data_IF_435700194083
#
_entry.id   IF_435700194083
#
_cell.length_a   1.000
_cell.length_b   1.000
_cell.length_c   1.000
_cell.angle_alpha   90.00
_cell.angle_beta   90.00
_cell.angle_gamma   90.00
#
_symmetry.space_group_name_H-M   'P 1'
#
loop_
_entity.id
_entity.type
_entity.pdbx_description
1 polymer ?
#
# COMPACT_ATOMS: atom_id res chain seq x y z
N UNK A 1 -9.60 -57.52 34.96
CA UNK A 1 -8.35 -56.89 34.09
C UNK A 1 -7.94 -56.52 32.94
N UNK A 2 -7.71 -57.65 32.07
CA UNK A 2 -7.47 -57.78 30.44
C UNK A 2 -8.35 -56.88 30.02
N UNK A 3 -9.64 -56.98 29.74
CA UNK A 3 -10.66 -56.05 29.14
C UNK A 3 -10.68 -54.50 29.72
N UNK A 4 -10.52 -54.29 30.73
CA UNK A 4 -10.01 -53.04 30.80
C UNK A 4 -9.06 -52.20 30.30
N UNK A 5 -7.59 -52.97 30.38
CA UNK A 5 -6.94 -52.52 29.54
C UNK A 5 -7.25 -52.46 28.06
N UNK A 6 -7.78 -53.25 27.54
CA UNK A 6 -8.08 -52.84 26.07
C UNK A 6 -9.19 -51.83 25.80
N UNK A 7 -10.21 -51.35 26.92
CA UNK A 7 -11.14 -50.65 26.61
C UNK A 7 -9.80 -49.27 26.64
N UNK A 8 -9.18 -49.15 27.06
CA UNK A 8 -8.52 -48.07 27.29
C UNK A 8 -7.16 -47.73 26.37
N UNK A 9 -6.97 -49.02 25.62
CA UNK A 9 -5.95 -49.05 24.52
C UNK A 9 -7.18 -48.04 22.78
N UNK A 10 -8.31 -48.68 23.33
CA UNK A 10 -9.14 -48.41 22.09
C UNK A 10 -9.13 -46.67 22.41
N UNK A 11 -10.39 -46.34 23.73
CA UNK A 11 -10.05 -45.28 23.43
C UNK A 11 -9.07 -44.18 23.49
N UNK A 12 -7.78 -44.18 23.74
CA UNK A 12 -6.38 -43.58 23.13
C UNK A 12 -6.16 -43.62 21.47
N UNK A 13 -6.64 -44.71 21.00
CA UNK A 13 -6.35 -45.27 19.51
C UNK A 13 -7.58 -43.95 19.07
N UNK A 14 -8.71 -44.05 19.67
CA UNK A 14 -9.79 -42.77 19.02
C UNK A 14 -9.65 -41.59 19.17
N UNK A 15 -8.75 -41.42 20.09
CA UNK A 15 -8.57 -40.16 20.36
C UNK A 15 -7.19 -39.02 19.05
N UNK A 16 -6.27 -40.06 18.87
CA UNK A 16 -5.52 -39.50 17.53
C UNK A 16 -6.55 -39.33 16.58
N UNK A 17 -7.62 -40.07 16.40
CA UNK A 17 -8.29 -39.48 14.91
C UNK A 17 -8.78 -38.39 14.95
N UNK A 18 -9.13 -37.91 16.06
CA UNK A 18 -9.35 -36.48 16.43
C UNK A 18 -8.43 -35.13 16.38
N UNK A 19 -7.56 -35.47 15.31
CA UNK A 19 -6.74 -34.33 15.52
C UNK A 19 -7.60 -33.08 14.88
N UNK A 20 -7.75 -32.14 15.73
CA UNK A 20 -8.60 -30.66 15.29
C UNK A 20 -7.88 -29.98 14.49
N UNK A 21 -8.06 -29.90 12.81
CA UNK A 21 -7.44 -29.16 11.62
C UNK A 21 -7.31 -27.82 12.08
N UNK A 22 -5.55 -27.83 12.55
CA UNK A 22 -5.03 -26.64 12.69
C UNK A 22 -5.54 -25.51 11.69
N UNK A 23 -6.49 -24.66 12.44
CA UNK A 23 -6.91 -23.48 12.14
C UNK A 23 -5.61 -22.45 11.83
N UNK A 24 -5.15 -22.59 10.85
CA UNK A 24 -4.43 -21.55 9.92
C UNK A 24 -4.52 -20.19 10.33
N UNK A 25 -3.59 -20.03 11.34
CA UNK A 25 -4.04 -18.48 11.64
C UNK A 25 -3.97 -17.43 10.60
N UNK A 26 -5.00 -17.45 10.26
CA UNK A 26 -5.13 -16.19 9.28
C UNK A 26 -4.47 -14.52 9.58
N UNK A 27 -3.22 -14.15 9.62
CA UNK A 27 -2.25 -13.17 10.08
C UNK A 27 -3.39 -12.24 9.20
N UNK A 28 -4.81 -11.67 9.64
CA UNK A 28 -5.54 -10.85 9.56
C UNK A 28 -4.62 -9.28 9.26
N UNK A 29 -4.00 -9.14 8.10
CA UNK A 29 -3.26 -7.72 7.87
C UNK A 29 -4.08 -7.07 8.16
N UNK A 30 -3.59 -6.13 9.03
CA UNK A 30 -3.74 -4.68 9.77
C UNK A 30 -3.59 -4.05 8.97
N UNK A 31 -4.46 -3.50 7.47
CA UNK A 31 -4.84 -2.17 6.74
C UNK A 31 -4.47 -0.91 7.25
N UNK A 32 -4.07 -0.08 6.98
CA UNK A 32 -3.54 1.64 7.61
C UNK A 32 -3.23 2.28 6.25
N UNK A 33 -4.03 3.36 6.33
CA UNK A 33 -3.86 4.50 6.38
C UNK A 33 -3.13 5.73 6.53
N UNK A 34 -1.65 5.72 5.45
CA UNK A 34 -0.87 6.46 5.95
C UNK A 34 -1.32 8.05 5.36
N UNK A 35 -1.25 9.59 5.69
CA UNK A 35 -1.25 11.00 4.99
C UNK A 35 -0.08 11.70 5.57
N UNK A 36 0.05 12.49 4.18
CA UNK A 36 1.06 13.25 4.26
C UNK A 36 0.22 15.04 4.59
N UNK A 37 1.23 15.14 5.43
CA UNK A 37 0.82 17.02 6.35
C UNK A 37 2.36 17.52 6.13
N UNK A 38 1.88 19.24 4.95
CA UNK A 38 0.92 19.40 4.62
C UNK A 38 0.54 18.69 2.96
N UNK A 39 -0.51 18.95 2.32
CA UNK A 39 -0.72 18.68 1.19
C UNK A 39 0.33 18.99 0.29
N UNK A 40 0.53 17.94 -0.76
CA UNK A 40 2.07 17.90 -1.70
C UNK A 40 1.36 19.22 -2.92
N UNK A 41 1.99 20.02 -2.92
CA UNK A 41 2.42 20.73 -4.23
C UNK A 41 3.40 21.39 -4.79
N UNK A 42 3.36 20.96 -6.08
CA UNK A 42 4.30 20.86 -7.56
C UNK A 42 3.83 20.85 -8.92
N UNK A 43 5.02 20.95 -9.77
CA UNK A 43 4.58 21.53 -10.88
C UNK A 43 4.23 20.10 -12.01
N UNK A 44 3.84 20.87 -13.21
CA UNK A 44 3.27 20.14 -14.04
C UNK A 44 3.41 20.89 -15.39
N UNK A 45 3.92 20.31 -16.71
CA UNK A 45 4.37 20.36 -18.42
C UNK A 45 3.32 21.24 -18.78
N UNK A 46 3.12 22.49 -18.97
CA UNK A 46 2.47 23.20 -19.74
C UNK A 46 2.82 23.43 -21.15
N UNK A 47 1.72 23.82 -22.35
CA UNK A 47 1.84 23.99 -23.50
C UNK A 47 2.62 25.37 -23.45
N UNK A 48 2.34 25.79 -22.74
CA UNK A 48 3.17 27.47 -23.09
C UNK A 48 4.65 27.77 -22.97
N UNK A 49 5.55 28.48 -23.71
CA UNK A 49 6.74 28.17 -23.42
C UNK A 49 7.51 28.96 -22.20
N UNK A 50 6.75 29.09 -21.08
CA UNK A 50 7.50 29.71 -20.03
C UNK A 50 6.76 29.63 -18.69
N UNK A 51 5.01 28.80 -19.03
CA UNK A 51 4.49 28.67 -17.52
C UNK A 51 4.61 27.13 -17.21
N UNK A 52 5.35 27.44 -15.81
CA UNK A 52 4.99 25.58 -15.00
C UNK A 52 3.32 25.99 -14.38
N UNK A 53 2.27 24.90 -14.97
CA UNK A 53 1.43 24.66 -13.88
C UNK A 53 1.68 23.95 -12.75
N UNK A 54 0.79 24.02 -11.60
CA UNK A 54 0.32 23.39 -10.25
C UNK A 54 -0.24 23.13 -10.01
N UNK A 55 -0.66 21.91 -9.04
CA UNK A 55 -1.15 21.15 -8.65
C UNK A 55 -0.42 21.06 -7.12
N UNK A 56 -1.63 20.88 -6.48
CA UNK A 56 -2.09 20.73 -4.69
C UNK A 56 -2.75 19.43 -4.96
N UNK A 57 -2.17 18.61 -4.45
CA UNK A 57 -2.77 16.91 -4.22
C UNK A 57 -2.79 16.59 -2.52
N UNK A 58 -3.57 15.78 -2.06
CA UNK A 58 -3.67 15.90 -0.60
C UNK A 58 -3.61 13.89 -1.16
N UNK A 59 -2.34 13.16 -0.64
CA UNK A 59 -2.25 11.61 -1.02
C UNK A 59 -2.47 10.84 0.69
N UNK A 60 -3.07 9.80 0.35
CA UNK A 60 -3.05 8.74 1.80
C UNK A 60 -2.47 7.66 1.24
N UNK A 61 -1.42 6.66 1.30
CA UNK A 61 -1.19 5.73 0.93
C UNK A 61 -2.17 4.66 2.02
N UNK A 62 -2.42 3.31 1.03
CA UNK A 62 -2.77 2.40 1.82
C UNK A 62 -1.84 1.54 1.78
N UNK A 63 -1.51 1.11 3.15
CA UNK A 63 -0.19 0.28 3.57
C UNK A 63 -0.62 -0.99 4.15
N UNK A 64 0.27 -1.98 3.96
CA UNK A 64 -0.36 -3.46 3.97
C UNK A 64 -0.60 -3.89 5.36
N UNK A 65 0.15 -3.60 6.22
CA UNK A 65 -0.16 -3.63 8.01
C UNK A 65 0.68 -2.97 8.26
N UNK A 66 0.00 -2.50 9.78
CA UNK A 66 0.36 -1.46 10.30
C UNK A 66 1.85 -1.41 10.68
N UNK A 67 2.57 -2.76 10.92
CA UNK A 67 3.67 -2.87 11.22
C UNK A 67 4.76 -2.18 10.20
N UNK A 68 4.26 -1.83 8.87
CA UNK A 68 4.81 -0.82 7.65
C UNK A 68 4.88 0.25 7.67
N UNK A 69 4.46 0.89 8.80
CA UNK A 69 4.64 2.32 9.09
C UNK A 69 5.19 3.11 9.66
N UNK A 70 6.63 2.49 10.38
CA UNK A 70 7.38 3.16 11.02
C UNK A 70 8.98 3.08 9.29
N UNK A 71 8.46 2.20 8.84
CA UNK A 71 9.06 2.22 7.36
C UNK A 71 8.39 3.14 6.91
N UNK A 72 7.52 3.49 6.53
CA UNK A 72 6.79 4.27 5.90
C UNK A 72 7.34 5.80 6.24
N UNK A 73 6.97 5.75 7.26
CA UNK A 73 7.13 7.56 7.67
C UNK A 73 8.98 7.42 7.36
N UNK A 74 9.82 6.62 7.75
CA UNK A 74 11.26 6.90 7.58
C UNK A 74 11.50 6.85 5.93
N UNK A 75 10.71 6.01 4.72
CA UNK A 75 11.15 6.46 3.72
C UNK A 75 10.30 7.58 2.80
N UNK A 76 9.39 7.99 3.64
CA UNK A 76 8.69 9.55 3.52
C UNK A 76 9.27 10.34 2.15
N UNK A 77 10.63 10.83 2.76
CA UNK A 77 11.40 11.60 1.72
C UNK A 77 11.56 10.89 0.36
N UNK A 78 11.71 9.82 0.11
CA UNK A 78 11.92 8.73 -1.27
C UNK A 78 10.46 8.56 -1.73
N UNK A 79 9.10 8.40 -1.04
CA UNK A 79 8.27 8.71 -1.05
C UNK A 79 7.61 10.02 -1.86
N UNK A 80 7.82 11.31 -1.15
CA UNK A 80 7.29 12.45 -1.79
C UNK A 80 7.91 12.59 -3.22
N UNK A 81 9.37 12.47 -3.17
CA UNK A 81 10.55 12.63 -4.19
C UNK A 81 9.70 11.97 -5.39
N UNK A 82 9.69 10.74 -5.45
CA UNK A 82 9.19 10.17 -6.41
C UNK A 82 7.27 10.22 -6.76
N UNK A 83 6.85 10.97 -5.87
CA UNK A 83 5.43 11.29 -6.44
C UNK A 83 5.42 13.04 -7.11
N UNK A 84 6.32 13.60 -6.25
CA UNK A 84 6.68 14.96 -6.96
C UNK A 84 7.46 14.64 -8.37
N UNK A 85 8.08 13.67 -8.09
CA UNK A 85 8.81 13.25 -9.86
C UNK A 85 7.86 13.08 -10.83
N UNK A 86 7.07 11.89 -10.64
CA UNK A 86 5.29 11.39 -11.95
C UNK A 86 4.75 12.73 -11.68
N UNK A 87 4.13 13.46 -10.99
CA UNK A 87 3.62 15.24 -11.30
C UNK A 87 4.66 15.82 -12.39
N UNK A 88 5.67 16.48 -12.20
CA UNK A 88 6.73 17.03 -12.96
C UNK A 88 6.71 16.83 -14.33
N UNK A 89 6.65 15.62 -14.65
CA UNK A 89 6.34 14.93 -16.42
C UNK A 89 5.11 14.76 -16.59
N UNK A 90 3.96 15.17 -16.09
CA UNK A 90 2.97 15.25 -16.52
C UNK A 90 2.77 16.27 -17.31
N UNK A 91 2.16 16.19 -18.87
CA UNK A 91 1.13 16.79 -19.23
C UNK A 91 0.08 18.08 -18.84
N UNK A 92 -0.34 18.73 -18.82
CA UNK A 92 -1.52 19.60 -18.87
C UNK A 92 -2.90 18.90 -19.13
N UNK A 93 -3.50 18.85 -20.14
CA UNK A 93 -4.08 17.57 -21.03
C UNK A 93 -4.43 16.25 -19.63
N UNK A 94 -3.33 15.79 -19.31
CA UNK A 94 -3.11 14.38 -18.47
C UNK A 94 -3.70 14.51 -16.74
N UNK A 95 -3.21 16.22 -16.89
CA UNK A 95 -3.49 16.50 -14.81
C UNK A 95 -4.85 16.86 -14.95
N UNK A 96 -5.50 17.77 -15.69
CA UNK A 96 -6.18 18.14 -15.94
C UNK A 96 -8.28 17.39 -16.14
N UNK A 97 -7.85 16.16 -16.76
CA UNK A 97 -8.56 14.96 -17.12
C UNK A 97 -8.51 14.31 -15.65
N UNK A 98 -10.25 13.62 -15.59
CA UNK A 98 -10.00 12.42 -14.97
C UNK A 98 -9.80 11.03 -15.29
N UNK A 99 -9.77 11.06 -16.56
CA UNK A 99 -8.66 9.75 -16.92
C UNK A 99 -7.29 9.51 -16.55
N UNK A 100 -6.73 11.32 -17.08
CA UNK A 100 -5.36 11.33 -16.88
C UNK A 100 -4.89 11.34 -14.99
N UNK A 101 -5.69 11.77 -14.25
CA UNK A 101 -5.61 11.68 -12.92
C UNK A 101 -5.70 10.39 -12.28
N UNK A 102 -6.28 9.27 -13.20
CA UNK A 102 -6.40 8.00 -12.69
C UNK A 102 -5.09 7.34 -13.11
N UNK A 103 -4.86 7.43 -14.32
CA UNK A 103 -3.34 6.90 -14.71
C UNK A 103 -1.95 7.34 -13.96
N UNK A 104 -2.59 8.42 -13.68
CA UNK A 104 -0.71 9.46 -12.53
C UNK A 104 -1.17 8.92 -11.58
N UNK A 105 -2.07 8.44 -10.68
CA UNK A 105 -2.63 7.61 -9.93
C UNK A 105 -1.56 6.22 -9.48
N UNK A 106 -2.22 5.59 -10.97
CA UNK A 106 -1.92 4.24 -10.96
C UNK A 106 0.31 4.34 -11.21
N UNK A 107 0.40 5.00 -11.72
CA UNK A 107 1.80 5.22 -12.52
C UNK A 107 2.73 5.31 -10.81
N UNK A 108 2.19 6.26 -10.28
CA UNK A 108 2.64 6.62 -8.94
C UNK A 108 2.94 5.34 -7.88
N UNK A 109 1.74 4.78 -8.02
CA UNK A 109 1.26 3.03 -7.00
C UNK A 109 2.17 2.75 -7.84
N UNK A 110 2.35 2.30 -8.75
CA UNK A 110 3.79 0.90 -9.40
C UNK A 110 4.92 1.81 -9.06
N UNK A 111 5.73 2.88 -9.52
CA UNK A 111 6.51 3.24 -8.99
C UNK A 111 6.86 3.74 -7.32
N UNK A 112 5.93 3.50 -6.68
CA UNK A 112 5.86 3.44 -4.93
C UNK A 112 6.54 2.07 -4.74
N UNK A 113 5.67 1.50 -5.01
CA UNK A 113 5.99 0.22 -5.18
C UNK A 113 7.70 -1.16 -5.42
N UNK A 114 7.71 -0.17 -6.55
CA UNK A 114 8.55 -0.80 -7.35
C UNK A 114 10.29 -0.06 -6.28
N UNK A 115 10.49 1.49 -6.23
CA UNK A 115 11.11 1.97 -5.50
C UNK A 115 11.04 1.12 -3.84
N UNK A 116 10.37 1.76 -2.94
CA UNK A 116 10.40 0.65 -2.02
C UNK A 116 10.54 -0.26 -1.42
N UNK A 117 9.94 -1.48 -2.40
CA UNK A 117 10.05 -3.09 -2.56
C UNK A 117 11.77 -3.07 -2.90
N UNK A 118 12.27 -2.13 -3.75
CA UNK A 118 13.93 -1.92 -3.68
C UNK A 118 14.93 -1.63 -3.02
N UNK A 119 14.20 -0.51 -1.76
CA UNK A 119 15.33 -0.27 -0.66
C UNK A 119 14.51 -1.06 0.50
N UNK A 120 13.58 -1.83 0.75
CA UNK A 120 13.34 -2.28 1.82
C UNK A 120 13.03 -3.98 1.80
N UNK A 121 13.14 -4.23 0.54
CA UNK A 121 12.66 -5.94 0.17
C UNK A 121 10.66 -6.35 0.59
N UNK A 122 10.56 -5.41 0.83
CA UNK A 122 8.78 -5.70 1.25
C UNK A 122 7.95 -5.06 0.32
N UNK A 123 6.43 -5.81 -0.07
CA UNK A 123 5.61 -5.10 -0.27
C UNK A 123 4.50 -4.32 0.23
N UNK A 124 5.25 -3.55 0.65
CA UNK A 124 4.82 -2.90 2.07
C UNK A 124 2.78 -1.39 1.54
N UNK A 125 2.79 -1.18 -0.13
CA UNK A 125 1.96 -0.60 -0.31
C UNK A 125 0.76 -1.17 -1.40
N UNK A 126 -0.13 -1.30 -1.06
CA UNK A 126 -1.24 -1.59 -1.66
C UNK A 126 -2.05 -0.80 -2.59
N UNK A 127 -2.44 0.77 -2.08
CA UNK A 127 -2.79 1.42 -3.10
C UNK A 127 -2.45 2.72 -2.52
N UNK A 128 -2.41 3.84 -3.67
CA UNK A 128 -2.71 5.81 -3.28
C UNK A 128 -4.04 6.18 -3.52
N UNK A 129 -4.01 6.62 -2.54
CA UNK A 129 -5.55 7.23 -2.81
C UNK A 129 -5.33 9.07 -2.82
N UNK A 130 -6.10 9.60 -4.12
CA UNK A 130 -5.90 11.28 -4.34
C UNK A 130 -7.12 11.91 -3.56
N UNK A 131 -7.21 12.45 -2.42
CA UNK A 131 -8.28 12.49 -0.88
C UNK A 131 -9.03 13.96 -1.45
N UNK A 132 -7.89 14.95 -2.20
CA UNK A 132 -7.94 16.19 -2.35
C UNK A 132 -7.08 16.29 -3.74
N UNK A 133 -7.61 16.71 -4.84
CA UNK A 133 -6.87 17.19 -6.25
C UNK A 133 -7.17 18.92 -6.62
N UNK A 134 -6.22 19.74 -6.68
CA UNK A 134 -6.64 21.26 -7.30
C UNK A 134 -5.83 21.38 -7.84
N UNK A 135 -5.81 21.88 -9.41
CA UNK A 135 -5.85 22.56 -10.42
C UNK A 135 -5.36 23.79 -10.82
N UNK A 136 -4.52 24.63 -11.32
CA UNK A 136 -5.19 26.14 -11.58
C UNK A 136 -4.80 25.94 -13.57
#
# INVERSE_FOLDING_TARGET
MKYASILLTVLMLLCSLYTPAAQAQRNEQDIVYYGFDPDIVTNYVTSGRRSLGYVRVSVELMVADRSYLADIEYHEPLILNTIIRVFNQQHEDKVKSLTGREEIRQTILQELQAVLKRETGKDMIHDVLFTRYIHQ
#
